data_IF_727848310440
#
_entry.id   IF_727848310440
#
_cell.length_a   1.000
_cell.length_b   1.000
_cell.length_c   1.000
_cell.angle_alpha   90.00
_cell.angle_beta   90.00
_cell.angle_gamma   90.00
#
_symmetry.space_group_name_H-M   'P 1'
#
loop_
_entity.id
_entity.type
_entity.pdbx_description
1 polymer ?
#
# COMPACT_ATOMS: atom_id res chain seq x y z
N UNK A 1 7.89 -15.53 -4.65
CA UNK A 1 7.39 -14.93 -5.54
C UNK A 1 5.36 -15.52 -5.06
N UNK A 2 4.99 -14.21 -5.11
CA UNK A 2 3.15 -14.70 -4.87
C UNK A 2 2.78 -15.57 -5.81
N UNK A 3 1.81 -16.68 -5.09
CA UNK A 3 0.43 -16.71 -6.10
C UNK A 3 -0.16 -16.31 -6.43
N UNK A 4 -0.87 -16.65 -7.82
CA UNK A 4 -1.84 -15.83 -8.20
C UNK A 4 -3.02 -15.41 -7.34
N UNK A 5 -3.73 -16.29 -6.23
CA UNK A 5 -4.33 -16.46 -5.39
C UNK A 5 -4.00 -15.03 -4.82
N UNK A 6 -2.83 -15.23 -4.35
CA UNK A 6 -2.00 -14.59 -3.26
C UNK A 6 -2.04 -12.93 -3.70
N UNK A 7 -1.40 -13.03 -5.21
CA UNK A 7 -1.54 -11.77 -6.26
C UNK A 7 -2.83 -11.02 -5.46
N UNK A 8 -4.20 -12.07 -6.06
CA UNK A 8 -5.51 -11.36 -5.83
C UNK A 8 -5.86 -10.99 -4.26
N UNK A 9 -5.48 -11.64 -3.48
CA UNK A 9 -6.02 -11.51 -2.09
C UNK A 9 -5.22 -10.44 -1.61
N UNK A 10 -4.22 -10.04 -2.08
CA UNK A 10 -3.23 -8.55 -1.56
C UNK A 10 -3.55 -7.50 -2.16
N UNK A 11 -4.22 -7.24 -3.89
CA UNK A 11 -4.48 -6.65 -4.17
C UNK A 11 -5.72 -5.85 -3.68
N UNK A 12 -6.72 -7.30 -3.44
CA UNK A 12 -8.50 -6.81 -2.68
C UNK A 12 -7.57 -6.13 -0.97
N UNK A 13 -6.64 -6.17 -0.14
CA UNK A 13 -6.50 -5.93 0.66
C UNK A 13 -6.19 -4.81 0.58
N UNK A 14 -5.28 -4.18 -0.14
CA UNK A 14 -4.73 -2.92 -0.63
C UNK A 14 -6.02 -2.15 -1.00
N UNK A 15 -6.51 -2.75 -1.51
CA UNK A 15 -8.09 -1.61 -2.23
C UNK A 15 -8.74 -1.98 -1.37
N UNK A 16 -9.03 -2.43 -0.24
CA UNK A 16 -10.26 -2.48 0.88
C UNK A 16 -9.61 -0.87 1.65
N UNK A 17 -8.10 -1.15 2.19
CA UNK A 17 -7.41 -0.17 3.16
C UNK A 17 -7.81 0.94 2.17
N UNK A 18 -7.34 1.27 1.16
CA UNK A 18 -7.27 2.29 0.25
C UNK A 18 -8.78 3.15 0.26
N UNK A 19 -9.80 1.99 0.01
CA UNK A 19 -11.71 2.64 0.13
C UNK A 19 -11.68 2.72 1.41
N UNK A 20 -11.36 2.67 2.76
CA UNK A 20 -11.31 2.90 3.91
C UNK A 20 -10.79 4.18 4.20
N UNK A 21 -9.40 4.66 3.76
CA UNK A 21 -9.01 5.76 3.90
C UNK A 21 -10.10 6.58 3.49
N UNK A 22 -10.74 6.75 2.51
CA UNK A 22 -11.44 8.19 1.95
C UNK A 22 -11.08 9.30 2.21
N UNK A 23 -9.73 9.26 1.38
CA UNK A 23 -8.83 11.06 1.33
C UNK A 23 -8.74 11.21 -0.33
N UNK A 24 -8.43 12.23 -0.17
CA UNK A 24 -8.15 12.40 -1.58
C UNK A 24 -7.40 11.96 -2.56
N UNK A 25 -7.67 11.12 -3.59
CA UNK A 25 -6.26 10.71 -4.25
C UNK A 25 -5.64 11.86 -4.89
N UNK A 26 -5.42 13.01 -5.17
CA UNK A 26 -4.30 14.11 -5.12
C UNK A 26 -3.61 14.15 -4.03
N UNK A 27 -3.70 14.52 -2.85
CA UNK A 27 -3.12 13.89 -1.39
C UNK A 27 -2.82 12.60 -1.29
N UNK A 28 -3.21 12.27 -1.64
CA UNK A 28 -2.30 10.30 -1.27
C UNK A 28 -1.20 10.64 -2.71
N UNK A 29 -1.15 10.71 -3.84
CA UNK A 29 0.09 10.99 -4.59
C UNK A 29 0.58 12.13 -4.16
N UNK A 30 0.26 13.10 -3.83
CA UNK A 30 1.43 14.08 -3.15
C UNK A 30 2.21 13.15 -2.18
N UNK A 31 1.47 12.90 -1.14
CA UNK A 31 2.21 11.86 0.02
C UNK A 31 2.86 11.60 -0.29
N UNK A 32 2.30 10.08 -1.71
CA UNK A 32 3.66 9.33 -1.89
C UNK A 32 4.24 9.36 -2.70
N UNK A 33 4.57 10.75 -3.57
CA UNK A 33 5.16 11.34 -4.39
C UNK A 33 5.68 10.01 -5.72
N UNK A 34 4.27 9.82 -6.37
CA UNK A 34 4.08 8.68 -6.67
C UNK A 34 2.87 9.08 -8.00
N UNK A 35 3.03 8.71 -9.55
CA UNK A 35 1.74 8.73 -10.33
C UNK A 35 0.44 7.64 -10.09
N UNK A 36 -0.33 8.84 -10.64
CA UNK A 36 -1.68 7.74 -10.48
C UNK A 36 -1.65 6.64 -11.07
N UNK A 37 -1.07 6.00 -12.07
CA UNK A 37 -0.35 4.78 -12.86
C UNK A 37 -0.24 3.94 -12.23
N UNK A 38 1.38 4.74 -11.44
CA UNK A 38 2.01 3.74 -10.05
C UNK A 38 0.93 3.03 -8.89
N UNK A 39 0.52 4.12 -8.77
CA UNK A 39 -0.49 3.60 -7.74
C UNK A 39 -1.81 2.39 -8.19
N UNK A 40 -2.51 2.93 -9.09
CA UNK A 40 -3.00 1.86 -9.69
C UNK A 40 -2.19 0.64 -10.21
N UNK A 41 -1.29 0.48 -10.65
CA UNK A 41 -0.85 -0.95 -10.76
C UNK A 41 -0.70 -1.66 -9.52
N UNK A 42 -0.50 -0.66 -7.98
CA UNK A 42 0.20 -1.61 -7.02
C UNK A 42 -1.54 -2.12 -6.32
N UNK A 43 -2.63 -1.28 -5.86
CA UNK A 43 -3.62 -1.05 -6.09
C UNK A 43 -4.09 -2.77 -6.67
N UNK A 44 -3.92 -2.80 -7.66
CA UNK A 44 -4.00 -3.70 -8.63
C UNK A 44 -3.43 -5.35 -8.79
N UNK A 45 -1.93 -5.20 -7.52
CA UNK A 45 -0.88 -5.71 -8.26
C UNK A 45 -0.85 -6.26 -9.18
N UNK A 46 -0.55 -5.29 -10.59
CA UNK A 46 -0.94 -5.47 -11.96
C UNK A 46 1.25 -5.26 -11.99
N UNK A 47 1.60 -6.40 -12.17
CA UNK A 47 3.07 -5.52 -12.61
C UNK A 47 3.55 -4.47 -11.53
N UNK A 48 3.72 -4.51 -10.18
CA UNK A 48 4.36 -3.43 -9.23
C UNK A 48 5.43 -3.63 -9.12
N UNK A 49 6.69 -2.68 -8.60
CA UNK A 49 7.55 -2.25 -8.26
C UNK A 49 7.65 -2.73 -6.92
N UNK A 50 7.87 -3.77 -6.27
CA UNK A 50 8.37 -4.38 -4.56
C UNK A 50 8.26 -3.24 -3.70
N UNK A 51 9.18 -2.23 -3.58
CA UNK A 51 9.39 -1.37 -2.56
C UNK A 51 8.20 -0.46 -2.86
N UNK A 52 7.24 -0.05 -3.68
CA UNK A 52 6.34 1.15 -3.90
C UNK A 52 5.14 0.30 -3.58
N UNK A 53 4.87 -1.35 -3.52
CA UNK A 53 4.35 -2.24 -2.95
C UNK A 53 3.80 -1.87 -1.10
N UNK A 54 5.12 -2.03 -0.92
CA UNK A 54 5.57 -1.70 0.90
C UNK A 54 5.18 -0.23 1.72
N UNK A 55 5.70 0.69 0.71
CA UNK A 55 5.20 1.97 0.76
C UNK A 55 3.75 2.36 0.70
N UNK A 56 3.04 1.86 -0.31
CA UNK A 56 1.92 2.26 0.02
C UNK A 56 1.13 1.65 1.18
N UNK A 57 1.37 0.60 1.43
CA UNK A 57 0.82 -0.28 2.90
C UNK A 57 1.44 0.33 3.91
N UNK A 58 2.28 0.84 3.92
CA UNK A 58 2.84 1.76 5.43
C UNK A 58 2.32 2.97 5.34
N UNK A 59 1.94 3.61 4.26
CA UNK A 59 1.26 4.80 3.91
C UNK A 59 -0.12 4.28 4.72
N UNK A 60 -0.65 3.77 4.03
CA UNK A 60 -2.31 2.89 4.14
C UNK A 60 -2.32 2.96 5.78
N UNK A 61 -2.00 2.09 6.53
CA UNK A 61 -1.71 1.66 7.69
C UNK A 61 -1.46 2.70 8.43
N UNK A 62 -0.40 3.82 8.45
CA UNK A 62 -0.35 5.22 8.82
C UNK A 62 -1.60 5.62 9.42
N UNK A 63 -2.14 6.13 7.66
CA UNK A 63 -2.86 7.01 7.77
C UNK A 63 -4.24 6.56 8.08
N UNK A 64 -4.47 5.28 8.27
CA UNK A 64 -5.77 5.26 9.05
C UNK A 64 -5.44 5.19 10.21
N UNK A 65 -4.27 5.09 10.76
CA UNK A 65 -4.05 5.12 12.67
C UNK A 65 -4.62 6.50 12.90
N UNK A 66 -3.87 7.38 11.76
CA UNK A 66 -3.85 8.56 12.56
C UNK A 66 -5.57 9.21 12.50
N UNK A 67 -6.39 8.56 11.48
CA UNK A 67 -7.77 8.56 11.45
C UNK A 67 -8.23 8.03 12.29
N UNK A 68 -7.38 7.10 13.25
CA UNK A 68 -8.53 6.11 14.19
C UNK A 68 -9.60 5.27 13.40
N UNK A 69 -9.18 4.50 12.23
CA UNK A 69 -9.78 3.80 11.41
C UNK A 69 -8.94 2.77 11.74
N UNK A 70 -9.48 1.25 11.51
CA UNK A 70 -9.25 0.07 11.75
C UNK A 70 -8.52 -0.28 10.14
N UNK A 71 -7.62 -0.62 10.12
CA UNK A 71 -6.81 -1.71 9.07
C UNK A 71 -7.05 -2.97 8.78
N UNK A 72 -7.54 -2.87 7.60
CA UNK A 72 -8.11 -4.09 7.04
C UNK A 72 -6.86 -5.42 6.71
N UNK A 73 -6.98 -6.24 7.67
CA UNK A 73 -5.05 -7.27 7.80
C UNK A 73 -4.91 -7.40 6.56
N UNK A 74 -3.61 -7.31 6.22
CA UNK A 74 -3.14 -7.91 5.59
C UNK A 74 -2.80 -9.37 5.66
N UNK A 75 -2.94 -10.64 4.38
CA UNK A 75 -2.63 -12.25 4.79
C UNK A 75 -0.80 -11.94 4.28
N UNK A 76 -0.37 -11.61 3.63
CA UNK A 76 1.07 -11.60 2.56
C UNK A 76 2.01 -10.31 2.92
N UNK A 77 1.26 -9.14 3.72
CA UNK A 77 2.10 -8.27 3.72
C UNK A 77 1.94 -7.72 5.50
N UNK A 78 1.53 -8.77 6.16
CA UNK A 78 1.87 -9.11 7.72
C UNK A 78 3.11 -9.02 8.29
N UNK A 79 3.55 -9.50 7.74
CA UNK A 79 5.70 -9.40 7.91
C UNK A 79 6.30 -8.61 7.82
N UNK A 80 6.11 -7.01 8.43
CA UNK A 80 7.25 -5.99 7.95
C UNK A 80 8.44 -6.70 8.32
N UNK A 81 8.93 -7.68 8.51
CA UNK A 81 10.39 -8.44 8.39
C UNK A 81 10.77 -8.38 7.12
N UNK A 82 9.69 -8.59 6.11
CA UNK A 82 10.26 -8.69 4.58
C UNK A 82 10.27 -7.56 4.05
N UNK A 83 10.13 -6.17 5.07
CA UNK A 83 10.79 -4.89 4.22
C UNK A 83 12.01 -4.93 3.87
N UNK A 84 12.33 -5.21 4.55
CA UNK A 84 14.44 -5.28 4.53
C UNK A 84 15.00 -5.95 3.61
N UNK A 85 14.23 -6.31 2.49
CA UNK A 85 14.75 -6.94 1.33
C UNK A 85 14.51 -5.79 -0.14
N UNK A 86 13.64 -4.62 0.21
CA UNK A 86 13.51 -4.03 -0.79
C UNK A 86 13.73 -2.11 -0.32
N UNK A 87 14.45 -1.37 -0.68
CA UNK A 87 14.68 -0.10 -0.28
C UNK A 87 13.07 0.85 -1.03
N UNK A 88 12.58 1.63 0.02
CA UNK A 88 11.88 2.74 -0.48
C UNK A 88 11.76 3.40 0.90
N UNK A 89 11.36 5.00 -0.09
CA UNK A 89 10.82 6.00 0.72
C UNK A 89 9.82 6.38 1.49
N UNK A 90 9.67 7.05 2.87
CA UNK A 90 8.68 7.45 3.40
C UNK A 90 8.12 8.82 3.37
N UNK A 91 7.70 9.17 2.26
CA UNK A 91 8.04 10.65 2.07
C UNK A 91 6.54 11.47 3.15
N UNK A 92 5.94 10.71 3.12
CA UNK A 92 4.91 11.14 4.04
C UNK A 92 5.17 11.55 5.92
N UNK A 93 6.12 10.62 6.17
CA UNK A 93 6.41 10.72 7.55
C UNK A 93 7.44 11.83 7.84
N UNK A 94 8.30 12.71 6.98
CA UNK A 94 9.20 13.42 7.12
C UNK A 94 8.27 15.05 7.75
#
# INVERSE_FOLDING_TARGET
>A
MLTRQETINTAHELQENFSRLNSDLPTILNDLQISEEELNQILNMDNPEPGHVWMVRDYLEDKLKEQGTEVYPFSRLADHSANRWFPYDTPWRN
#
